data_IF_631073520524
#
_entry.id   IF_631073520524
#
_cell.length_a   1.000
_cell.length_b   1.000
_cell.length_c   1.000
_cell.angle_alpha   90.00
_cell.angle_beta   90.00
_cell.angle_gamma   90.00
#
_symmetry.space_group_name_H-M   'P 1'
#
loop_
_entity.id
_entity.type
_entity.pdbx_description
1 polymer ?
#
# COMPACT_ATOMS: atom_id res chain seq x y z
N UNK A 1 -9.98 -10.75 -8.27
CA UNK A 1 -9.96 -9.58 -7.53
C UNK A 1 -9.43 -8.05 -8.14
N UNK A 2 -10.18 -6.92 -8.40
CA UNK A 2 -9.91 -5.61 -9.64
C UNK A 2 -9.60 -4.79 -8.83
N UNK A 3 -7.96 -4.24 -9.26
CA UNK A 3 -7.36 -3.19 -8.45
C UNK A 3 -7.34 -1.90 -8.89
N UNK A 4 -8.11 -1.95 -10.53
CA UNK A 4 -8.13 -0.50 -11.62
C UNK A 4 -9.06 0.57 -10.30
N UNK A 5 -8.56 1.41 -10.55
CA UNK A 5 -7.67 1.87 -11.08
C UNK A 5 -5.77 2.53 -10.61
N UNK A 6 -5.65 1.36 -9.80
CA UNK A 6 -4.68 1.43 -9.14
C UNK A 6 -3.22 1.11 -10.20
N UNK A 7 -2.02 1.64 -9.64
CA UNK A 7 -1.18 0.86 -10.96
C UNK A 7 0.02 0.65 -9.56
N UNK A 8 0.78 -0.24 -10.21
CA UNK A 8 2.04 -0.81 -9.68
C UNK A 8 3.38 0.45 -9.98
N UNK A 9 3.55 0.70 -8.85
CA UNK A 9 4.62 2.10 -8.57
C UNK A 9 5.47 1.51 -7.96
N UNK A 10 6.51 2.39 -8.63
CA UNK A 10 8.07 2.03 -7.75
C UNK A 10 9.23 3.91 -8.17
N UNK A 11 10.38 4.03 -7.24
CA UNK A 11 10.67 4.72 -7.01
C UNK A 11 11.59 5.03 -8.55
N UNK A 12 11.49 5.79 -9.55
CA UNK A 12 12.46 5.74 -10.57
C UNK A 12 13.78 5.56 -10.27
N UNK A 13 14.36 4.00 -10.79
CA UNK A 13 15.90 4.07 -10.45
C UNK A 13 16.18 2.69 -11.84
N UNK A 14 16.54 3.15 -12.72
CA UNK A 14 17.35 2.60 -13.71
C UNK A 14 17.36 1.05 -13.24
N UNK A 15 18.72 1.21 -11.98
CA UNK A 15 18.63 -0.14 -11.33
C UNK A 15 18.29 -0.21 -9.89
N UNK A 16 17.23 -1.10 -9.38
CA UNK A 16 17.06 -1.75 -7.69
C UNK A 16 18.23 -2.49 -7.64
N UNK A 17 18.92 -2.00 -6.24
CA UNK A 17 19.94 -2.85 -5.64
C UNK A 17 19.12 -4.00 -4.97
N UNK A 18 19.53 -5.25 -4.51
CA UNK A 18 19.01 -5.81 -3.75
C UNK A 18 18.85 -5.10 -2.39
N UNK A 19 18.35 -5.80 -1.31
CA UNK A 19 17.61 -5.13 0.18
C UNK A 19 17.29 -3.12 0.15
N UNK A 20 16.66 -3.18 -0.82
CA UNK A 20 16.32 -1.80 -0.81
C UNK A 20 15.15 -1.57 -0.28
N UNK A 21 15.03 -0.36 0.76
CA UNK A 21 13.85 0.46 1.16
C UNK A 21 13.44 1.54 0.37
N UNK A 22 12.14 1.07 0.21
CA UNK A 22 11.50 2.66 -0.44
C UNK A 22 10.17 2.47 0.72
N UNK A 23 10.38 4.32 0.94
CA UNK A 23 9.05 4.83 1.93
C UNK A 23 8.38 5.42 0.91
N UNK A 24 6.66 5.27 0.26
CA UNK A 24 5.77 5.75 0.04
C UNK A 24 4.88 6.36 0.81
N UNK A 25 4.38 7.81 0.84
CA UNK A 25 3.67 8.32 1.62
C UNK A 25 2.35 8.91 0.91
N UNK A 26 1.17 8.83 1.57
CA UNK A 26 0.52 9.54 0.90
C UNK A 26 -0.24 10.07 1.88
N UNK A 27 -0.56 11.61 1.66
CA UNK A 27 -1.57 12.50 2.27
C UNK A 27 -2.79 12.54 1.85
N UNK A 28 -3.94 12.91 3.03
CA UNK A 28 -4.88 13.41 2.61
C UNK A 28 -5.73 14.03 3.78
N UNK A 29 -6.64 14.63 3.39
CA UNK A 29 -7.49 15.39 4.17
C UNK A 29 -9.16 14.86 4.00
N UNK A 30 -9.36 14.70 5.37
CA UNK A 30 -10.97 14.48 5.51
C UNK A 30 -11.80 14.96 6.21
N UNK A 31 -13.10 15.82 5.96
CA UNK A 31 -13.67 16.52 6.64
C UNK A 31 -14.56 15.80 7.88
N UNK A 32 -14.39 14.44 8.16
CA UNK A 32 -14.61 13.60 8.89
C UNK A 32 -14.36 12.32 8.72
N UNK A 33 -14.27 11.61 9.94
CA UNK A 33 -13.81 9.88 9.90
C UNK A 33 -14.79 9.38 8.98
N UNK A 34 -13.76 8.50 8.05
CA UNK A 34 -15.27 7.84 7.70
C UNK A 34 -15.93 7.09 7.81
N UNK A 35 -17.06 6.73 7.57
CA UNK A 35 -17.78 5.16 7.51
C UNK A 35 -17.20 4.28 7.72
N UNK A 36 -16.46 4.16 6.42
CA UNK A 36 -15.65 2.57 6.05
C UNK A 36 -14.20 3.19 5.28
N UNK A 37 -13.54 2.59 5.60
CA UNK A 37 -11.99 2.94 4.87
C UNK A 37 -11.39 1.65 4.62
N UNK A 38 -11.75 0.96 3.74
CA UNK A 38 -11.05 -0.79 3.25
C UNK A 38 -10.32 -1.05 1.74
N UNK A 39 -9.69 -1.98 1.90
CA UNK A 39 -8.76 -2.05 0.70
C UNK A 39 -8.06 -3.43 0.80
N UNK A 40 -6.84 -3.24 -0.31
CA UNK A 40 -5.89 -3.95 -0.67
C UNK A 40 -4.79 -3.35 -1.03
N UNK A 41 -3.63 -4.27 -0.54
CA UNK A 41 -1.97 -3.79 -0.49
C UNK A 41 -1.19 -4.79 -0.74
N UNK A 42 -0.90 -4.88 -1.55
CA UNK A 42 0.29 -6.01 -1.71
C UNK A 42 1.79 -5.34 -2.14
N UNK A 43 2.93 -5.96 -1.94
CA UNK A 43 4.34 -5.07 -2.77
C UNK A 43 5.18 -6.38 -2.84
N UNK A 44 6.33 -6.25 -3.69
CA UNK A 44 7.21 -6.98 -3.70
C UNK A 44 8.99 -6.29 -3.65
N UNK A 45 9.27 -6.75 -2.34
CA UNK A 45 9.25 -8.18 -1.76
C UNK A 45 8.32 -7.94 -0.28
N UNK A 46 8.38 -7.13 0.51
CA UNK A 46 7.87 -7.47 1.53
C UNK A 46 7.11 -5.49 2.09
N UNK A 47 5.97 -5.69 2.51
CA UNK A 47 5.99 -4.13 3.13
C UNK A 47 5.33 -4.46 4.61
N UNK A 48 5.14 -2.58 5.09
CA UNK A 48 4.87 -2.42 6.19
C UNK A 48 3.79 -1.19 6.15
N UNK A 49 2.83 -1.48 6.80
CA UNK A 49 1.89 -0.79 6.79
C UNK A 49 1.39 0.16 7.77
N UNK A 50 1.46 1.86 7.66
CA UNK A 50 1.33 2.51 8.50
C UNK A 50 0.11 3.85 8.32
N UNK A 51 -0.15 3.96 9.88
CA UNK A 51 -1.53 5.04 9.11
C UNK A 51 -1.24 6.06 10.30
N UNK A 52 -1.08 7.59 10.04
CA UNK A 52 -0.91 8.60 11.54
C UNK A 52 0.50 7.82 12.35
N UNK A 53 1.59 7.75 11.67
CA UNK A 53 2.70 7.06 12.41
C UNK A 53 2.78 5.65 13.38
N UNK A 54 1.55 4.98 13.14
CA UNK A 54 1.35 4.11 13.91
C UNK A 54 1.12 2.85 13.06
N UNK A 55 1.82 1.18 13.48
CA UNK A 55 1.75 -0.14 12.52
C UNK A 55 0.31 -0.11 12.50
N UNK A 56 0.09 -0.88 11.01
CA UNK A 56 -1.43 -1.24 10.84
C UNK A 56 -1.49 -2.32 10.83
N UNK A 57 -0.32 -2.94 9.83
CA UNK A 57 -0.41 -4.25 8.81
C UNK A 57 1.21 -4.51 8.62
N UNK A 58 1.72 -5.54 8.35
CA UNK A 58 2.63 -5.81 7.53
C UNK A 58 2.38 -7.34 6.66
N UNK A 59 3.19 -7.64 5.65
CA UNK A 59 2.95 -8.40 4.41
C UNK A 59 3.58 -8.46 3.27
N UNK A 60 3.52 -8.94 2.00
CA UNK A 60 2.47 -9.90 1.85
C UNK A 60 2.94 -11.30 2.50
N UNK A 61 2.00 -12.15 2.47
CA UNK A 61 2.27 -13.48 3.15
C UNK A 61 3.29 -14.17 2.22
N UNK A 62 4.08 -15.02 2.15
CA UNK A 62 4.60 -15.64 1.09
C UNK A 62 3.24 -16.57 0.33
N UNK A 63 3.28 -16.68 -0.75
CA UNK A 63 2.06 -16.74 -1.97
C UNK A 63 3.00 -17.35 -3.31
N UNK A 64 2.47 -18.19 -4.24
CA UNK A 64 2.90 -18.50 -5.18
C UNK A 64 3.01 -17.11 -6.03
N UNK A 65 4.38 -17.63 -6.28
CA UNK A 65 4.92 -15.93 -7.52
C UNK A 65 3.98 -15.86 -8.49
N UNK A 66 3.09 -16.85 -8.80
CA UNK A 66 2.46 -16.84 -10.63
C UNK A 66 1.39 -16.22 -10.14
N UNK A 67 0.61 -16.10 -8.72
CA UNK A 67 -0.39 -15.48 -8.68
C UNK A 67 -0.07 -14.63 -7.20
N UNK A 68 0.31 -13.63 -6.99
CA UNK A 68 0.83 -12.41 -6.10
C UNK A 68 -0.41 -11.99 -5.49
N UNK A 69 -0.43 -12.58 -4.23
CA UNK A 69 -1.81 -12.34 -3.44
C UNK A 69 -1.67 -10.61 -2.68
N UNK A 70 -3.11 -10.25 -2.95
CA UNK A 70 -2.88 -8.95 -2.16
C UNK A 70 -3.87 -9.29 -0.97
N UNK A 71 -3.14 -8.42 0.34
CA UNK A 71 -3.81 -8.42 1.73
C UNK A 71 -5.15 -7.66 1.53
N UNK A 72 -5.90 -8.00 2.10
CA UNK A 72 -7.24 -7.13 2.51
C UNK A 72 -6.58 -6.37 3.78
N UNK A 73 -6.80 -5.10 3.45
CA UNK A 73 -7.11 -4.01 4.93
C UNK A 73 -8.26 -3.12 5.03
N UNK A 74 -7.89 -3.22 6.54
CA UNK A 74 -9.38 -2.16 7.06
C UNK A 74 -9.13 -0.66 8.04
N UNK A 75 -8.66 0.18 7.27
CA UNK A 75 -8.00 1.55 7.93
C UNK A 75 -8.99 2.33 8.46
N UNK A 76 -10.00 2.08 8.44
CA UNK A 76 -11.73 2.79 9.19
C UNK A 76 -10.80 3.10 10.71
N UNK A 77 -10.60 2.33 11.38
CA UNK A 77 -10.19 2.56 12.92
C UNK A 77 -8.84 3.65 13.01
N UNK A 78 -8.37 3.92 12.05
CA UNK A 78 -7.34 4.80 12.21
C UNK A 78 -6.92 6.05 11.60
N UNK A 79 -7.82 6.38 10.93
CA UNK A 79 -8.30 7.37 10.48
C UNK A 79 -9.09 9.04 11.18
N UNK A 80 -8.61 9.92 10.64
CA UNK A 80 -9.22 10.89 11.74
C UNK A 80 -10.06 12.16 10.73
N UNK A 81 -11.21 12.90 11.62
CA UNK A 81 -10.54 14.26 10.79
C UNK A 81 -9.54 15.06 10.78
N UNK A 82 -9.56 15.60 9.82
CA UNK A 82 -8.10 16.72 9.38
C UNK A 82 -7.29 15.89 8.37
N UNK A 83 -6.17 16.09 8.84
CA UNK A 83 -5.07 15.59 8.03
C UNK A 83 -4.39 14.35 8.36
N UNK A 84 -4.74 13.28 7.57
CA UNK A 84 -3.65 11.91 8.02
C UNK A 84 -2.70 11.64 6.82
N UNK A 85 -1.66 10.74 7.50
CA UNK A 85 -1.13 10.29 6.38
C UNK A 85 -0.56 8.44 6.48
N UNK A 86 -0.76 8.20 5.35
CA UNK A 86 -0.73 7.10 4.88
C UNK A 86 0.80 6.73 4.72
N UNK A 87 1.57 5.75 4.98
CA UNK A 87 2.98 5.33 5.17
C UNK A 87 3.14 4.15 4.51
N UNK A 88 3.57 3.83 3.70
CA UNK A 88 4.46 2.39 3.35
C UNK A 88 5.75 1.89 2.90
N UNK A 89 6.01 1.03 3.57
CA UNK A 89 7.88 0.73 3.29
C UNK A 89 7.77 -0.15 2.80
N UNK A 90 8.54 -0.24 1.86
CA UNK A 90 8.36 -1.58 1.27
C UNK A 90 10.18 -1.92 0.97
N UNK A 91 10.15 -3.24 1.50
CA UNK A 91 11.36 -3.94 0.96
C UNK A 91 11.57 -4.80 -0.29
N UNK A 92 12.51 -4.74 -0.97
CA UNK A 92 12.73 -5.50 -2.36
C UNK A 92 14.45 -5.81 -1.59
N UNK A 93 13.92 -7.41 -2.04
CA UNK A 93 14.53 -8.22 -1.58
C UNK A 93 15.87 -8.61 -2.90
N UNK A 94 15.61 -8.50 -4.00
CA UNK A 94 16.36 -8.56 -5.54
C UNK A 94 16.72 -9.51 -5.34
N UNK A 95 16.66 -10.60 -4.25
CA UNK A 95 17.22 -12.24 -4.87
C UNK A 95 16.18 -13.16 -3.89
N UNK A 96 16.19 -14.30 -4.41
CA UNK A 96 15.07 -15.44 -3.41
C UNK A 96 15.76 -15.87 -2.41
N UNK A 97 15.01 -15.93 -1.18
CA UNK A 97 15.50 -16.38 -0.21
C UNK A 97 14.86 -17.59 0.41
N UNK A 98 13.86 -18.37 -0.27
CA UNK A 98 13.22 -19.52 -0.23
C UNK A 98 12.04 -19.24 0.62
N UNK A 99 11.53 -17.97 0.78
CA UNK A 99 10.60 -17.69 0.94
C UNK A 99 9.70 -17.15 -0.24
N UNK A 100 10.32 -16.45 -1.31
CA UNK A 100 10.10 -15.48 -2.45
C UNK A 100 11.26 -15.45 -3.34
N UNK A 101 10.60 -15.80 -5.07
CA UNK A 101 11.12 -16.42 -6.11
C UNK A 101 12.34 -15.41 -6.48
N UNK A 102 12.58 -14.39 -6.28
CA UNK A 102 13.03 -13.06 -7.36
C UNK A 102 11.58 -12.47 -8.01
N UNK A 103 11.25 -11.08 -8.09
CA UNK A 103 10.83 -10.99 -9.10
C UNK A 103 10.89 -8.89 -8.80
N UNK A 104 10.22 -8.43 -9.53
CA UNK A 104 10.56 -7.03 -10.03
C UNK A 104 9.84 -6.21 -8.84
N UNK A 105 10.66 -4.37 -8.36
CA UNK A 105 10.34 -3.92 -7.25
C UNK A 105 8.64 -3.59 -7.75
N UNK A 106 8.27 -3.04 -6.61
CA UNK A 106 6.45 -2.13 -6.63
C UNK A 106 6.12 -2.93 -5.58
N UNK A 107 5.12 -1.74 -5.51
CA UNK A 107 3.65 -1.74 -4.70
C UNK A 107 2.71 -1.30 -5.41
N UNK A 108 1.29 -2.23 -5.04
CA UNK A 108 0.26 -1.76 -5.74
C UNK A 108 -0.87 -1.33 -4.33
N UNK A 109 -1.56 -0.57 -4.11
CA UNK A 109 -2.43 0.49 -3.07
C UNK A 109 -3.49 0.44 -3.68
N UNK A 110 -5.14 -0.29 -3.37
CA UNK A 110 -6.05 0.66 -3.47
C UNK A 110 -7.02 0.64 -2.08
N UNK A 111 -7.68 1.43 -1.88
CA UNK A 111 -8.76 1.78 -0.37
C UNK A 111 -9.67 2.68 -0.69
N UNK A 112 -11.07 1.99 -1.03
CA UNK A 112 -12.55 2.57 -0.59
C UNK A 112 -12.74 3.39 0.49
N UNK A 113 -12.99 5.09 0.49
CA UNK A 113 -13.68 5.37 1.47
C UNK A 113 -15.08 5.77 1.12
N UNK A 114 -15.55 5.67 2.41
CA UNK A 114 -17.33 5.61 2.23
C UNK A 114 -17.10 6.65 3.50
N UNK A 115 -17.97 7.84 3.33
CA UNK A 115 -18.01 8.60 4.12
C UNK A 115 -19.61 8.81 4.48
N UNK A 116 -20.19 8.85 5.79
CA UNK A 116 -21.25 9.45 6.13
C UNK A 116 -22.64 10.16 5.65
N UNK A 117 -22.47 10.92 4.42
CA UNK A 117 -23.27 11.73 3.40
C UNK A 117 -23.30 10.50 2.09
N UNK A 118 -22.37 9.32 2.69
CA UNK A 118 -22.78 8.37 1.41
C UNK A 118 -21.92 8.91 0.19
N UNK A 119 -21.33 9.72 0.27
CA UNK A 119 -19.94 10.00 -1.01
C UNK A 119 -18.75 8.89 -0.85
N UNK A 120 -18.24 8.49 -1.90
CA UNK A 120 -17.51 7.71 -2.00
C UNK A 120 -16.24 8.11 -2.82
N UNK A 121 -15.01 7.96 -2.16
CA UNK A 121 -13.82 8.59 -2.44
C UNK A 121 -12.75 7.31 -2.86
N UNK A 122 -11.87 7.12 -3.70
CA UNK A 122 -10.63 6.00 -3.45
C UNK A 122 -9.09 6.79 -3.59
N UNK A 123 -8.42 6.02 -2.68
CA UNK A 123 -7.00 6.86 -2.53
C UNK A 123 -6.25 4.89 -3.44
N UNK A 124 -6.05 5.83 -4.80
CA UNK A 124 -5.22 4.41 -5.33
C UNK A 124 -3.57 4.83 -5.26
N UNK A 125 -3.17 3.52 -5.94
CA UNK A 125 -1.13 3.99 -5.76
C UNK A 125 -1.06 4.59 -7.26
N UNK A 126 -0.84 5.88 -7.28
CA UNK A 126 -0.34 6.31 -9.02
C UNK A 126 0.46 7.54 -8.11
N UNK A 127 0.99 8.82 -9.16
CA UNK A 127 2.08 9.54 -8.94
C UNK A 127 1.85 10.41 -8.12
N UNK A 128 0.72 10.20 -7.73
CA UNK A 128 0.67 11.40 -6.52
C UNK A 128 0.66 11.01 -4.90
N UNK A 129 1.55 9.62 -5.02
CA UNK A 129 2.19 9.32 -3.75
C UNK A 129 3.72 9.59 -3.62
N UNK A 130 4.24 10.11 -2.57
CA UNK A 130 5.70 10.74 -2.36
C UNK A 130 6.37 9.11 -2.28
N UNK A 131 7.54 9.14 -2.75
CA UNK A 131 8.69 8.09 -2.40
C UNK A 131 10.05 8.39 -2.09
#
# INVERSE_FOLDING_TARGET
MNLAPARWIWFPSERCLPNTFILFRRALTLPAAPQAATGWLTADSRYRLTVNGRRVQWGPAPCDPRWQDADPMDLTPHLRPGPNAIGVEVCYFGQGDGTWPAGAPGFIFRLDLEHRDGSREQVVSDPAWLS
#
